data_IF_750883977372
#
_entry.id   IF_750883977372
#
_cell.length_a   1.000
_cell.length_b   1.000
_cell.length_c   1.000
_cell.angle_alpha   90.00
_cell.angle_beta   90.00
_cell.angle_gamma   90.00
#
_symmetry.space_group_name_H-M   'P 1'
#
loop_
_entity.id
_entity.type
_entity.pdbx_description
1 polymer ?
#
# COMPACT_ATOMS: atom_id res chain seq x y z
N UNK A 1 -20.14 -33.38 20.35
CA UNK A 1 -19.74 -32.15 20.47
C UNK A 1 -18.10 -31.58 19.94
N UNK A 2 -17.25 -31.96 20.62
CA UNK A 2 -15.60 -31.67 20.17
C UNK A 2 -15.47 -32.38 18.99
N UNK A 3 -16.09 -33.43 18.73
CA UNK A 3 -15.84 -34.37 17.11
C UNK A 3 -16.28 -33.51 16.17
N UNK A 4 -17.72 -32.84 16.27
CA UNK A 4 -18.37 -31.85 15.15
C UNK A 4 -17.30 -31.04 15.09
N UNK A 5 -17.11 -29.58 15.64
CA UNK A 5 -16.25 -29.21 16.25
C UNK A 5 -14.74 -29.35 15.11
N UNK A 6 -13.77 -30.81 15.55
CA UNK A 6 -12.75 -31.45 14.93
C UNK A 6 -13.02 -31.30 13.48
N UNK A 7 -13.61 -31.87 12.82
CA UNK A 7 -14.64 -31.90 11.78
C UNK A 7 -14.49 -30.84 10.95
N UNK A 8 -15.22 -29.98 11.42
CA UNK A 8 -15.29 -28.59 10.76
C UNK A 8 -14.03 -27.62 10.70
N UNK A 9 -13.04 -27.59 11.60
CA UNK A 9 -11.89 -27.43 11.47
C UNK A 9 -11.35 -27.90 10.53
N UNK A 10 -11.06 -28.97 10.20
CA UNK A 10 -10.53 -29.70 9.12
C UNK A 10 -10.66 -29.29 8.12
N UNK A 11 -12.46 -29.17 8.04
CA UNK A 11 -12.85 -28.64 6.48
C UNK A 11 -12.85 -27.13 5.72
N UNK A 12 -12.71 -26.87 7.16
CA UNK A 12 -11.79 -24.85 6.79
C UNK A 12 -10.39 -24.88 6.72
N UNK A 13 -9.69 -25.64 6.67
CA UNK A 13 -8.64 -26.25 6.69
C UNK A 13 -7.96 -26.49 5.33
N UNK A 14 -9.35 -27.77 4.84
CA UNK A 14 -9.08 -27.88 3.54
C UNK A 14 -9.44 -26.92 2.37
N UNK A 15 -10.10 -26.11 2.73
CA UNK A 15 -11.11 -25.04 2.15
C UNK A 15 -10.09 -23.73 2.18
N UNK A 16 -8.80 -23.54 2.81
CA UNK A 16 -8.24 -22.48 3.28
C UNK A 16 -7.03 -22.68 2.39
N UNK A 17 -6.50 -24.62 2.42
CA UNK A 17 -5.27 -24.82 1.16
C UNK A 17 -5.82 -24.49 -0.28
N UNK A 18 -7.04 -25.37 -0.31
CA UNK A 18 -7.96 -24.77 -1.53
C UNK A 18 -7.87 -23.95 -2.43
N UNK A 19 -8.11 -22.60 -1.56
CA UNK A 19 -8.13 -21.45 -2.00
C UNK A 19 -7.25 -20.90 -2.06
N UNK A 20 -5.78 -20.79 -1.00
CA UNK A 20 -4.42 -20.49 -1.30
C UNK A 20 -4.26 -21.04 -3.12
N UNK A 21 -4.13 -22.63 -2.88
CA UNK A 21 -3.80 -23.07 -4.28
C UNK A 21 -4.12 -22.66 -5.63
N UNK A 22 -5.70 -22.58 -5.56
CA UNK A 22 -6.84 -21.51 -6.68
C UNK A 22 -6.37 -20.19 -6.63
N UNK A 23 -5.62 -19.48 -5.91
CA UNK A 23 -5.48 -18.06 -6.29
C UNK A 23 -4.02 -17.69 -6.89
N UNK A 24 -2.92 -19.09 -6.57
CA UNK A 24 -1.14 -19.41 -7.27
C UNK A 24 -1.82 -20.22 -8.49
N UNK A 25 -2.78 -20.52 -8.71
CA UNK A 25 -3.07 -21.24 -10.24
C UNK A 25 -3.48 -20.32 -11.18
N UNK A 26 -4.56 -19.31 -10.65
CA UNK A 26 -5.17 -18.30 -10.61
C UNK A 26 -3.49 -17.75 -11.45
N UNK A 27 -3.13 -16.71 -10.60
CA UNK A 27 -1.93 -16.16 -11.14
C UNK A 27 -0.78 -16.72 -11.79
N UNK A 28 -0.97 -18.24 -11.88
CA UNK A 28 0.16 -18.82 -12.84
C UNK A 28 -0.43 -18.92 -14.54
N UNK A 29 -2.00 -19.42 -14.65
CA UNK A 29 -2.65 -19.96 -15.47
C UNK A 29 -3.26 -17.95 -16.31
N UNK A 30 -3.34 -16.99 -15.52
CA UNK A 30 -2.87 -15.64 -16.36
C UNK A 30 -1.36 -15.12 -16.13
N UNK A 31 -0.52 -15.92 -15.76
CA UNK A 31 0.88 -15.47 -16.04
C UNK A 31 1.28 -15.05 -17.28
N UNK A 32 2.14 -13.71 -17.69
CA UNK A 32 2.31 -13.10 -19.29
C UNK A 32 1.36 -12.79 -20.39
N UNK A 33 -0.21 -13.25 -19.82
CA UNK A 33 -1.20 -12.78 -20.60
C UNK A 33 -1.73 -11.90 -19.78
N UNK A 34 -1.60 -11.51 -18.49
CA UNK A 34 -2.24 -10.80 -17.96
C UNK A 34 -1.29 -9.44 -18.02
N UNK A 35 -0.94 -9.09 -19.10
CA UNK A 35 0.13 -7.88 -19.43
C UNK A 35 -1.20 -6.67 -19.20
N UNK A 36 -2.27 -7.05 -20.23
CA UNK A 36 -3.58 -5.92 -20.04
C UNK A 36 -3.69 -5.72 -17.87
N UNK A 37 -3.90 -6.71 -17.08
CA UNK A 37 -4.67 -6.93 -16.06
C UNK A 37 -3.76 -6.40 -15.36
N UNK A 38 -2.49 -6.78 -15.68
CA UNK A 38 -1.35 -5.82 -14.98
C UNK A 38 -1.20 -4.50 -14.75
N UNK A 39 -1.27 -3.94 -15.60
CA UNK A 39 -0.74 -2.57 -16.84
C UNK A 39 -2.21 -1.88 -16.00
N UNK A 40 -3.27 -2.31 -16.53
CA UNK A 40 -4.67 -1.98 -15.77
C UNK A 40 -4.74 -1.41 -14.13
N UNK A 41 -3.59 -2.85 -13.34
CA UNK A 41 -3.87 -2.62 -12.43
C UNK A 41 -2.48 -1.68 -11.37
N UNK A 42 -1.42 -2.03 -12.55
CA UNK A 42 -0.15 -0.56 -11.83
C UNK A 42 -0.54 0.63 -12.66
N UNK A 43 -1.65 0.93 -13.21
CA UNK A 43 -2.34 2.25 -13.84
C UNK A 43 -2.75 2.33 -13.10
N UNK A 44 -3.86 1.96 -12.58
CA UNK A 44 -4.83 2.12 -11.18
C UNK A 44 -3.93 2.27 -10.05
N UNK A 45 -3.18 2.05 -9.61
CA UNK A 45 -1.99 2.29 -8.52
C UNK A 45 -1.99 3.58 -8.84
N UNK A 46 -1.15 3.81 -10.00
CA UNK A 46 -0.88 4.78 -10.50
C UNK A 46 -1.24 6.13 -10.85
N UNK A 47 -2.96 5.96 -11.10
CA UNK A 47 -3.86 7.06 -11.13
C UNK A 47 -4.13 7.43 -10.18
N UNK A 48 -4.53 6.77 -8.60
CA UNK A 48 -4.86 6.95 -7.24
C UNK A 48 -3.71 7.65 -6.55
N UNK A 49 -2.35 7.17 -6.96
CA UNK A 49 -1.20 7.93 -6.14
C UNK A 49 -1.11 8.81 -6.64
N UNK A 50 -1.25 9.38 -8.08
CA UNK A 50 -0.52 10.54 -8.97
C UNK A 50 -0.90 11.70 -8.16
N UNK A 51 0.13 12.72 -7.57
CA UNK A 51 -0.22 13.87 -6.83
C UNK A 51 0.08 14.97 -8.13
N UNK A 52 -1.47 15.54 -8.60
CA UNK A 52 -1.83 16.31 -9.41
C UNK A 52 -1.97 17.75 -9.04
N UNK A 53 -2.24 17.99 -7.71
CA UNK A 53 -2.26 19.60 -7.24
C UNK A 53 -1.60 19.04 -5.31
N UNK A 54 -1.11 20.40 -5.36
CA UNK A 54 -0.39 20.38 -3.73
C UNK A 54 -0.81 21.17 -2.89
N UNK A 55 -1.46 21.54 -2.09
CA UNK A 55 -1.65 22.65 -1.18
C UNK A 55 -0.09 23.57 -0.36
N UNK A 56 -0.15 24.70 -0.64
CA UNK A 56 1.58 25.18 0.48
C UNK A 56 0.65 25.63 1.67
N UNK A 57 1.87 25.55 2.21
CA UNK A 57 1.99 26.09 4.21
C UNK A 57 0.69 27.71 3.56
N UNK A 58 1.49 28.55 2.70
CA UNK A 58 0.56 29.36 2.78
C UNK A 58 -1.00 29.90 2.27
N UNK A 59 -1.39 28.72 2.07
CA UNK A 59 -2.89 28.29 1.34
C UNK A 59 -2.87 28.48 -0.29
N UNK A 60 -1.68 28.48 -0.68
CA UNK A 60 -1.96 28.50 -2.18
C UNK A 60 -1.67 27.20 -2.78
N UNK A 61 -2.01 27.20 -3.75
CA UNK A 61 -2.24 25.61 -4.57
C UNK A 61 -0.64 25.38 -5.82
N UNK A 62 0.17 24.80 -5.81
CA UNK A 62 0.96 24.25 -7.09
C UNK A 62 0.70 23.28 -7.64
N UNK A 63 -0.03 23.14 -8.85
CA UNK A 63 -0.02 22.19 -9.86
C UNK A 63 0.79 21.50 -10.87
N UNK A 64 2.27 22.48 -10.76
CA UNK A 64 2.95 22.30 -12.42
C UNK A 64 4.17 21.01 -11.22
N UNK A 65 4.02 20.25 -11.64
CA UNK A 65 4.86 18.95 -11.68
C UNK A 65 6.19 19.17 -10.71
N UNK A 66 7.15 20.13 -11.19
CA UNK A 66 8.09 20.72 -10.57
C UNK A 66 8.21 21.25 -9.52
N UNK A 67 7.03 22.00 -9.40
CA UNK A 67 6.48 23.04 -8.08
C UNK A 67 6.42 21.74 -7.10
N UNK A 68 5.29 21.18 -7.74
CA UNK A 68 4.95 20.00 -6.36
C UNK A 68 6.04 19.07 -5.94
N UNK A 69 7.81 18.73 -6.93
CA UNK A 69 8.44 17.81 -6.76
C UNK A 69 9.21 18.76 -5.74
N UNK A 70 9.27 19.95 -6.00
CA UNK A 70 10.63 21.29 -5.30
C UNK A 70 9.63 21.68 -3.59
N UNK A 71 8.63 21.81 -3.99
CA UNK A 71 7.77 21.81 -2.13
C UNK A 71 8.12 20.93 -1.61
N UNK A 72 7.43 19.34 -1.77
CA UNK A 72 8.03 18.20 -1.15
C UNK A 72 9.20 18.44 -0.71
N UNK A 73 10.23 17.73 -1.98
CA UNK A 73 11.69 17.74 -1.51
C UNK A 73 12.00 19.21 -0.76
N UNK A 74 11.60 20.16 -0.61
CA UNK A 74 12.50 21.10 0.32
C UNK A 74 11.52 21.20 1.81
N UNK A 75 10.32 20.58 1.69
CA UNK A 75 9.99 20.33 3.09
C UNK A 75 10.51 19.18 3.71
N UNK A 76 10.63 18.43 3.05
CA UNK A 76 11.35 16.99 3.90
C UNK A 76 13.25 16.99 4.44
N UNK A 77 13.76 18.03 3.17
CA UNK A 77 14.82 18.14 3.46
C UNK A 77 15.26 19.29 4.64
N UNK A 78 14.25 20.09 4.86
CA UNK A 78 13.96 20.68 6.50
C UNK A 78 13.87 20.25 7.31
N UNK A 79 12.72 19.13 7.31
CA UNK A 79 12.58 18.21 8.45
C UNK A 79 13.29 17.76 8.77
N UNK A 80 14.35 16.89 8.12
CA UNK A 80 15.54 15.99 8.19
C UNK A 80 17.10 16.87 8.50
N UNK A 81 16.51 18.28 8.45
CA UNK A 81 17.71 19.03 9.08
C UNK A 81 17.88 19.67 9.88
N UNK A 82 16.52 19.03 10.74
CA UNK A 82 16.68 18.95 12.20
C UNK A 82 17.65 18.14 12.95
N UNK A 83 18.76 18.32 13.87
CA UNK A 83 19.64 18.19 14.77
C UNK A 83 19.27 17.79 16.03
N UNK A 84 17.47 17.81 16.23
CA UNK A 84 16.60 17.05 17.01
C UNK A 84 15.50 16.52 16.72
N UNK A 85 15.36 15.53 16.08
CA UNK A 85 14.12 14.73 15.94
C UNK A 85 13.23 14.48 16.83
N UNK A 86 12.42 15.54 17.41
CA UNK A 86 11.17 15.25 18.27
C UNK A 86 10.20 14.10 17.25
N UNK A 87 9.49 13.17 18.47
CA UNK A 87 8.46 12.06 17.93
C UNK A 87 8.90 11.36 16.93
N UNK A 88 10.28 11.02 16.41
CA UNK A 88 10.33 9.89 15.57
C UNK A 88 10.44 8.14 15.85
N UNK A 89 10.05 8.21 16.84
CA UNK A 89 9.16 6.87 17.61
C UNK A 89 8.33 7.05 17.53
N UNK A 90 7.04 8.04 17.67
CA UNK A 90 5.64 8.17 17.91
C UNK A 90 5.99 7.90 15.82
N UNK A 91 6.16 8.66 15.27
CA UNK A 91 6.12 8.52 13.58
C UNK A 91 6.56 7.26 13.07
N UNK A 92 7.61 6.46 13.47
CA UNK A 92 7.51 4.99 13.14
C UNK A 92 6.38 4.15 13.03
N UNK A 93 6.21 4.25 14.41
CA UNK A 93 5.23 4.01 15.11
C UNK A 93 3.48 3.74 14.11
N UNK A 94 3.50 5.18 13.59
CA UNK A 94 2.03 5.39 13.00
C UNK A 94 2.39 4.36 11.75
N UNK A 95 3.58 4.67 11.35
CA UNK A 95 3.84 4.38 9.70
C UNK A 95 3.76 2.57 10.03
N UNK A 96 4.40 2.48 10.73
CA UNK A 96 4.19 0.61 10.76
C UNK A 96 3.29 -0.21 11.17
N UNK A 97 1.93 0.82 12.09
CA UNK A 97 0.87 0.31 12.32
C UNK A 97 -0.07 0.01 10.77
N UNK A 98 0.41 1.38 10.35
CA UNK A 98 -0.64 1.32 9.04
C UNK A 98 -0.10 -0.27 7.78
N UNK A 99 0.92 -1.30 7.91
CA UNK A 99 1.37 -1.92 7.18
C UNK A 99 0.88 -3.26 8.44
N UNK A 100 0.16 -3.11 9.54
CA UNK A 100 -0.09 -4.65 10.42
C UNK A 100 -1.58 -4.96 10.08
N UNK A 101 -2.46 -3.49 9.08
CA UNK A 101 -3.97 -3.73 8.52
C UNK A 101 -3.80 -4.47 7.31
N UNK A 102 -2.56 -4.90 6.90
CA UNK A 102 -3.06 -6.13 6.05
C UNK A 102 -2.88 -7.34 5.80
#
# INVERSE_FOLDING_TARGET
MKELKRKLNHAYKDEEVYWAQKARAKWLQEGDRNIDFFHASVNSRRRKNSIHKHQRRDDSWCEERKDIEEEISGYYRELFHSSNPQNFVETLTRILAQFQDK
#
